data_IF_169330734532
#
_entry.id   IF_169330734532
#
_cell.length_a   1.000
_cell.length_b   1.000
_cell.length_c   1.000
_cell.angle_alpha   90.00
_cell.angle_beta   90.00
_cell.angle_gamma   90.00
#
_symmetry.space_group_name_H-M   'P 1'
#
loop_
_entity.id
_entity.type
_entity.pdbx_description
1 polymer ?
#
# COMPACT_ATOMS: atom_id res chain seq x y z
N UNK A 1 -20.93 10.80 5.91
CA UNK A 1 -20.18 9.67 5.79
C UNK A 1 -19.72 9.22 4.20
N UNK A 2 -18.80 9.05 3.80
CA UNK A 2 -19.08 8.31 2.56
C UNK A 2 -19.12 7.03 2.72
N UNK A 3 -19.66 5.98 1.68
CA UNK A 3 -20.29 4.88 1.61
C UNK A 3 -18.88 3.88 1.39
N UNK A 4 -18.24 4.56 0.48
CA UNK A 4 -17.14 3.80 0.33
C UNK A 4 -16.93 2.41 -0.60
N UNK A 5 -17.45 1.40 -0.26
CA UNK A 5 -17.33 0.14 -0.52
C UNK A 5 -18.60 -0.74 -0.52
N UNK A 6 -19.37 -1.56 -1.13
CA UNK A 6 -20.55 -1.83 -0.69
C UNK A 6 -20.17 -3.80 -0.39
N UNK A 7 -20.78 -4.58 0.49
CA UNK A 7 -21.13 -5.73 0.83
C UNK A 7 -21.35 -5.80 2.68
N UNK A 8 -21.53 -7.14 2.91
CA UNK A 8 -21.84 -7.16 4.30
C UNK A 8 -20.98 -8.36 4.95
N UNK A 9 -19.79 -8.37 4.69
CA UNK A 9 -19.04 -9.49 4.90
C UNK A 9 -17.79 -8.67 5.85
N UNK A 10 -16.96 -9.28 6.50
CA UNK A 10 -15.85 -8.68 7.19
C UNK A 10 -14.80 -7.98 6.32
N UNK A 11 -14.52 -8.65 4.88
CA UNK A 11 -14.06 -8.61 4.12
C UNK A 11 -14.20 -7.22 3.59
N UNK A 12 -15.32 -6.97 3.42
CA UNK A 12 -16.03 -5.57 2.58
C UNK A 12 -15.76 -4.16 4.00
N UNK A 13 -15.90 -5.02 5.17
CA UNK A 13 -15.82 -3.73 6.32
C UNK A 13 -14.39 -2.95 6.32
N UNK A 14 -13.50 -4.22 6.20
CA UNK A 14 -12.39 -3.77 6.73
C UNK A 14 -11.45 -2.92 5.38
N UNK A 15 -11.97 -3.27 3.92
CA UNK A 15 -12.31 -2.39 2.44
C UNK A 15 -12.42 -0.85 2.98
N UNK A 16 -13.41 -0.85 3.63
CA UNK A 16 -14.42 0.48 3.86
C UNK A 16 -13.01 0.88 5.07
N UNK A 17 -12.95 0.05 5.99
CA UNK A 17 -12.30 1.12 7.22
C UNK A 17 -10.38 1.31 6.78
N UNK A 18 -10.03 0.95 5.77
CA UNK A 18 -9.15 1.00 5.01
C UNK A 18 -8.97 2.41 4.20
N UNK A 19 -10.19 2.49 3.62
CA UNK A 19 -10.14 3.74 2.62
C UNK A 19 -11.14 4.52 3.00
N UNK A 20 -11.56 4.63 4.80
CA UNK A 20 -11.63 5.98 5.32
C UNK A 20 -10.90 6.42 6.15
N UNK A 21 -10.48 7.54 6.02
CA UNK A 21 -9.66 8.23 6.45
C UNK A 21 -9.80 8.77 7.69
N UNK A 22 -11.10 8.80 8.68
CA UNK A 22 -11.56 8.84 9.54
C UNK A 22 -11.43 7.51 10.54
N UNK A 23 -11.49 6.29 9.85
CA UNK A 23 -10.73 5.37 10.73
C UNK A 23 -9.25 5.39 11.39
N UNK A 24 -9.26 5.20 12.21
CA UNK A 24 -7.38 5.09 12.85
C UNK A 24 -7.24 3.35 12.36
N UNK A 25 -5.85 3.06 11.72
CA UNK A 25 -5.68 1.93 11.23
C UNK A 25 -4.82 1.33 12.39
N UNK A 26 -4.58 0.14 13.20
CA UNK A 26 -4.01 -0.48 14.11
C UNK A 26 -2.35 -0.12 13.75
N UNK A 27 -1.89 0.43 14.89
CA UNK A 27 -0.07 0.45 14.51
C UNK A 27 -0.15 -1.30 15.17
N UNK A 28 1.02 -2.20 14.44
CA UNK A 28 1.60 -3.40 15.37
C UNK A 28 2.63 -3.16 15.59
N UNK A 29 3.56 -1.98 14.96
CA UNK A 29 5.13 -2.11 15.23
C UNK A 29 5.41 -0.51 15.11
N UNK A 30 6.39 -0.66 15.63
CA UNK A 30 7.11 0.79 15.72
C UNK A 30 8.59 0.23 15.19
N UNK A 31 9.32 1.20 13.47
CA UNK A 31 10.43 1.31 13.00
C UNK A 31 10.48 2.79 13.01
N UNK A 32 12.04 2.81 13.11
CA UNK A 32 13.10 4.33 13.28
C UNK A 32 12.52 4.83 11.86
N UNK A 33 13.02 5.98 11.86
CA UNK A 33 12.58 7.26 10.92
C UNK A 33 13.94 6.83 9.88
N UNK A 34 14.97 5.79 10.52
CA UNK A 34 16.18 6.14 10.06
C UNK A 34 16.23 4.93 9.35
N UNK A 35 15.65 3.33 9.65
CA UNK A 35 15.06 2.23 9.18
C UNK A 35 14.40 2.45 7.92
N UNK A 36 13.02 3.64 7.95
CA UNK A 36 12.88 3.51 7.16
C UNK A 36 13.24 4.15 5.72
N UNK A 37 14.15 5.10 6.13
CA UNK A 37 15.00 5.16 4.78
C UNK A 37 15.88 4.23 4.56
N UNK A 38 16.79 3.33 5.43
CA UNK A 38 17.08 1.97 4.83
C UNK A 38 16.30 0.82 4.14
N UNK A 39 15.63 0.79 4.34
CA UNK A 39 14.74 0.08 3.71
C UNK A 39 13.84 0.45 2.29
N UNK A 40 13.95 2.06 2.42
CA UNK A 40 13.97 2.65 1.22
C UNK A 40 14.64 2.65 -0.13
N UNK A 41 16.03 2.82 0.26
CA UNK A 41 17.43 2.44 -0.43
C UNK A 41 17.58 3.85 -1.24
N UNK A 42 16.85 4.71 -1.03
CA UNK A 42 17.01 6.40 -1.68
C UNK A 42 17.93 7.43 -1.47
N UNK A 43 18.21 7.27 -0.48
CA UNK A 43 19.51 8.41 0.34
C UNK A 43 19.92 7.28 1.45
N UNK A 44 21.12 7.87 1.99
CA UNK A 44 21.91 7.37 3.24
C UNK A 44 20.84 8.15 4.66
N UNK A 45 20.90 7.70 5.72
CA UNK A 45 20.10 8.40 7.06
C UNK A 45 21.70 9.56 6.77
N UNK A 46 20.86 10.47 7.53
CA UNK A 46 21.65 12.09 7.47
C UNK A 46 22.09 12.76 6.32
N UNK A 47 21.59 11.70 5.00
CA UNK A 47 22.21 12.56 3.78
C UNK A 47 20.67 13.93 3.31
N UNK A 48 21.61 14.58 3.27
CA UNK A 48 20.17 16.04 2.49
C UNK A 48 19.61 15.53 1.32
N UNK A 49 17.74 15.69 1.67
CA UNK A 49 17.19 15.33 0.32
C UNK A 49 17.64 16.08 -1.06
N UNK A 50 17.69 15.37 -2.27
CA UNK A 50 18.53 16.26 -3.46
C UNK A 50 16.79 16.65 -3.79
N UNK A 51 17.37 17.82 -4.68
CA UNK A 51 15.59 18.49 -5.76
C UNK A 51 16.37 17.88 -7.00
N UNK A 52 15.30 18.35 -7.21
CA UNK A 52 14.56 18.17 -9.30
C UNK A 52 14.61 19.40 -9.60
N UNK A 53 14.20 20.09 -8.92
CA UNK A 53 13.85 21.76 -9.61
C UNK A 53 14.24 22.22 -8.19
N UNK A 54 14.72 23.81 -8.33
CA UNK A 54 14.68 24.84 -7.17
C UNK A 54 13.26 24.72 -5.92
N UNK A 55 13.08 25.31 -5.29
CA UNK A 55 12.29 25.61 -4.18
C UNK A 55 11.02 26.18 -4.60
N UNK A 56 9.79 26.30 -4.51
CA UNK A 56 8.81 26.88 -4.93
C UNK A 56 8.98 28.19 -4.95
N UNK A 57 9.38 28.68 -3.70
CA UNK A 57 9.72 30.74 -3.26
C UNK A 57 10.60 30.80 -3.91
N UNK A 58 11.38 30.04 -4.84
CA UNK A 58 12.54 30.43 -5.32
C UNK A 58 12.17 30.72 -6.87
N UNK A 59 11.12 30.53 -7.72
CA UNK A 59 10.27 30.34 -8.89
C UNK A 59 9.49 31.43 -8.92
N UNK A 60 9.86 31.89 -10.07
CA UNK A 60 9.34 32.64 -11.18
C UNK A 60 7.68 32.34 -11.50
N UNK A 61 6.71 31.79 -11.31
CA UNK A 61 6.04 31.13 -12.15
C UNK A 61 4.67 32.14 -12.16
N UNK A 62 4.17 32.17 -13.59
CA UNK A 62 2.88 33.31 -14.08
C UNK A 62 1.48 32.55 -12.83
N UNK A 63 0.74 33.66 -12.74
CA UNK A 63 -0.62 34.04 -12.19
C UNK A 63 -1.31 32.11 -12.56
N UNK A 64 -1.99 31.43 -12.02
CA UNK A 64 -2.77 30.41 -11.68
C UNK A 64 -3.63 30.35 -10.98
N UNK A 65 -5.08 30.42 -10.72
CA UNK A 65 -5.89 30.35 -10.20
C UNK A 65 -5.78 28.68 -9.16
N UNK A 66 -5.80 27.36 -9.98
CA UNK A 66 -6.19 26.27 -9.56
C UNK A 66 -4.24 26.17 -8.74
N UNK A 67 -3.28 26.95 -8.74
CA UNK A 67 -1.82 26.63 -7.72
C UNK A 67 -2.37 27.28 -6.71
N UNK A 68 -2.97 28.60 -6.90
CA UNK A 68 -2.93 29.30 -5.78
C UNK A 68 -4.28 28.79 -4.58
N UNK A 69 -5.38 27.89 -5.45
CA UNK A 69 -6.24 27.37 -4.04
C UNK A 69 -5.69 25.88 -3.96
N UNK A 70 -4.93 25.13 -4.53
CA UNK A 70 -3.92 23.82 -4.22
C UNK A 70 -2.88 24.07 -3.26
N UNK A 71 -2.67 23.88 -2.01
CA UNK A 71 -0.89 24.21 -1.31
C UNK A 71 -0.49 22.53 -1.17
N UNK A 72 1.01 23.03 -1.56
CA UNK A 72 1.32 22.28 -2.30
C UNK A 72 1.65 21.08 -0.78
N UNK A 73 2.39 19.83 -0.84
CA UNK A 73 2.52 18.95 -0.21
C UNK A 73 4.59 19.59 0.28
N UNK A 74 4.74 19.41 1.11
CA UNK A 74 6.20 19.69 1.83
C UNK A 74 7.05 19.19 0.67
N UNK A 75 7.21 18.20 -0.31
CA UNK A 75 8.66 17.66 -0.53
C UNK A 75 8.57 18.56 -1.91
N UNK A 76 6.87 18.70 -2.35
CA UNK A 76 6.88 19.74 -3.29
C UNK A 76 7.27 21.23 -3.28
N UNK A 77 7.01 21.50 -2.43
CA UNK A 77 7.56 23.03 -1.91
C UNK A 77 9.00 22.82 -1.87
N UNK A 78 9.55 21.95 -1.24
CA UNK A 78 11.03 22.07 -1.33
C UNK A 78 11.45 22.05 -2.67
N UNK A 79 11.29 20.95 -3.73
CA UNK A 79 11.90 20.30 -5.04
C UNK A 79 12.29 18.96 -4.81
N UNK A 80 11.86 18.67 -3.45
CA UNK A 80 12.19 16.75 -3.82
C UNK A 80 12.39 15.86 -4.68
N UNK A 81 12.86 15.14 -5.27
CA UNK A 81 12.80 13.79 -5.89
C UNK A 81 11.69 13.15 -6.14
N UNK A 82 11.09 12.60 -7.25
CA UNK A 82 10.09 11.73 -6.76
C UNK A 82 10.80 10.33 -6.40
N UNK A 83 9.96 9.81 -5.14
CA UNK A 83 10.68 8.39 -4.98
C UNK A 83 9.39 7.59 -4.79
N UNK A 84 9.81 6.03 -4.35
CA UNK A 84 8.64 5.34 -4.53
C UNK A 84 8.80 4.08 -3.05
N UNK A 85 7.99 3.85 -2.60
CA UNK A 85 7.51 2.09 -2.41
C UNK A 85 6.82 1.12 -2.74
N UNK A 86 7.17 0.29 -2.62
CA UNK A 86 5.91 -0.86 -3.39
C UNK A 86 6.28 -2.22 -2.74
N UNK A 87 5.48 -2.56 -2.57
CA UNK A 87 4.66 -3.90 -1.95
C UNK A 87 4.28 -4.88 -2.74
N UNK A 88 3.91 -6.30 -2.44
CA UNK A 88 3.61 -7.27 -2.68
C UNK A 88 2.79 -8.18 -1.50
N UNK A 89 1.76 -8.27 -2.03
CA UNK A 89 0.71 -8.92 -0.88
C UNK A 89 0.05 -10.34 -1.33
N UNK A 90 0.68 -11.24 -0.34
CA UNK A 90 0.87 -12.57 -0.92
C UNK A 90 -1.23 -12.96 -0.99
N UNK A 91 -1.37 -13.43 -2.03
CA UNK A 91 -2.91 -14.08 -2.05
C UNK A 91 -3.32 -15.13 -0.53
N UNK A 92 -2.67 -15.44 0.21
CA UNK A 92 -2.66 -15.91 1.26
C UNK A 92 -3.25 -15.61 2.53
N UNK A 93 -4.03 -14.87 2.54
CA UNK A 93 -4.73 -13.62 3.50
C UNK A 93 -4.25 -12.49 4.00
N UNK A 94 -3.15 -11.84 3.12
CA UNK A 94 -2.62 -10.37 3.22
C UNK A 94 -3.50 -9.27 3.94
N UNK A 95 -3.37 -8.85 4.74
CA UNK A 95 -4.55 -7.60 5.19
C UNK A 95 -4.31 -6.93 4.40
N UNK A 96 -3.71 -6.00 3.75
CA UNK A 96 -3.89 -5.35 2.49
C UNK A 96 -3.87 -5.93 0.91
N UNK A 97 -4.37 -5.52 0.13
CA UNK A 97 -4.23 -6.06 -1.35
C UNK A 97 -4.42 -5.10 -2.29
N UNK A 98 -3.22 -5.24 -3.70
CA UNK A 98 -3.14 -4.05 -4.49
C UNK A 98 -4.40 -3.20 -4.65
N UNK A 99 -6.02 -3.60 -5.52
CA UNK A 99 -6.66 -2.41 -5.78
C UNK A 99 -7.09 -2.16 -4.27
N UNK A 100 -7.26 -2.18 -3.07
CA UNK A 100 -7.43 -1.85 -1.39
C UNK A 100 -6.02 -0.98 -1.89
N UNK A 101 -4.95 -0.84 -2.16
CA UNK A 101 -4.07 0.04 -1.42
C UNK A 101 -4.49 1.08 -2.40
N UNK A 102 -4.09 1.21 -3.54
CA UNK A 102 -4.71 2.63 -4.76
C UNK A 102 -5.78 3.14 -4.15
N UNK A 103 -7.02 2.54 -3.72
CA UNK A 103 -8.50 3.28 -3.40
C UNK A 103 -8.01 3.76 -1.99
N UNK A 104 -7.41 3.15 -1.34
CA UNK A 104 -7.27 3.63 0.10
C UNK A 104 -5.97 4.50 0.40
N UNK A 105 -4.75 4.98 -0.61
CA UNK A 105 -4.03 6.19 -0.78
C UNK A 105 -4.75 6.89 -1.52
N UNK A 106 -5.43 7.01 -2.37
CA UNK A 106 -5.92 8.11 -3.11
C UNK A 106 -7.28 9.15 -1.60
N UNK A 107 -7.44 8.44 -1.10
CA UNK A 107 -8.45 8.85 0.29
C UNK A 107 -7.30 9.45 1.26
N UNK A 108 -6.46 8.83 1.97
CA UNK A 108 -5.93 8.86 2.66
C UNK A 108 -4.43 9.95 2.75
N UNK A 109 -4.14 9.97 1.24
CA UNK A 109 -2.72 11.18 0.87
C UNK A 109 -2.65 11.92 0.16
N UNK A 110 -2.12 13.11 0.06
CA UNK A 110 -2.61 14.07 -0.59
C UNK A 110 -1.06 14.09 -1.82
N UNK A 111 -1.09 14.67 -3.25
CA UNK A 111 0.33 14.53 -3.84
C UNK A 111 0.71 13.35 -4.33
N UNK A 112 0.15 11.80 -4.38
CA UNK A 112 0.87 10.89 -4.50
C UNK A 112 0.17 10.37 -6.27
N UNK A 113 1.33 9.56 -6.67
CA UNK A 113 1.03 8.89 -7.78
C UNK A 113 0.55 6.91 -7.25
N UNK A 114 -0.24 6.48 -7.92
CA UNK A 114 -0.42 4.86 -7.77
C UNK A 114 -0.32 4.11 -8.67
N UNK A 115 0.33 2.83 -8.49
CA UNK A 115 0.33 1.66 -9.56
C UNK A 115 -0.35 0.41 -9.06
N UNK A 116 -1.57 -0.46 -9.60
CA UNK A 116 -1.98 -1.62 -9.21
C UNK A 116 -1.42 -2.55 -10.45
N UNK A 117 -0.73 -3.44 -9.89
CA UNK A 117 -0.48 -4.95 -11.18
C UNK A 117 -1.06 -5.69 -9.64
N UNK A 118 -1.18 -6.95 -10.14
CA UNK A 118 -1.49 -8.21 -9.81
C UNK A 118 -0.16 -8.67 -8.63
N UNK A 119 0.79 -8.80 -8.97
CA UNK A 119 1.80 -9.03 -8.24
C UNK A 119 3.02 -7.91 -7.36
N UNK A 120 2.73 -6.40 -7.52
CA UNK A 120 2.85 -5.93 -6.97
C UNK A 120 1.75 -4.31 -6.97
N UNK A 121 1.89 -3.82 -5.62
CA UNK A 121 1.60 -2.14 -6.08
C UNK A 121 2.17 -0.75 -5.30
N UNK A 122 2.29 0.22 -6.56
CA UNK A 122 3.72 1.14 -5.69
C UNK A 122 2.64 2.31 -5.34
N UNK A 123 3.20 2.97 -4.84
CA UNK A 123 3.31 4.64 -4.57
C UNK A 123 4.29 5.42 -4.81
N UNK A 124 4.51 6.28 -5.39
CA UNK A 124 5.32 7.53 -5.83
C UNK A 124 4.96 8.60 -5.67
N UNK A 125 5.72 9.75 -4.21
CA UNK A 125 5.52 10.66 -3.84
C UNK A 125 6.80 11.47 -4.02
N UNK A 126 6.66 12.63 -3.71
CA UNK A 126 8.07 13.63 -3.21
C UNK A 126 8.85 12.69 -1.84
N UNK A 127 10.16 12.71 -2.23
CA UNK A 127 11.45 11.79 -0.87
C UNK A 127 11.05 12.46 0.56
N UNK A 128 10.43 13.20 1.22
CA UNK A 128 10.29 13.00 2.15
C UNK A 128 8.80 13.31 2.77
N UNK A 129 7.98 13.40 1.36
CA UNK A 129 6.69 12.81 1.73
C UNK A 129 6.33 11.27 1.79
N UNK A 130 7.08 10.31 0.94
CA UNK A 130 7.24 9.26 0.77
C UNK A 130 7.67 8.42 1.90
N UNK A 131 8.62 9.04 2.46
CA UNK A 131 8.88 8.52 3.91
C UNK A 131 8.22 8.52 5.27
N UNK A 132 7.56 9.76 5.29
CA UNK A 132 6.29 9.64 6.19
C UNK A 132 5.73 8.52 5.78
N UNK A 133 4.78 8.65 4.57
CA UNK A 133 3.79 7.65 4.12
C UNK A 133 4.11 6.14 4.46
N UNK A 134 5.76 6.23 3.73
CA UNK A 134 6.16 4.29 4.16
C UNK A 134 6.06 3.86 5.30
N UNK A 135 6.58 4.79 6.40
CA UNK A 135 6.63 4.59 7.94
C UNK A 135 5.32 4.43 8.60
N UNK A 136 3.92 4.82 8.04
CA UNK A 136 2.56 4.63 8.38
C UNK A 136 2.23 3.54 7.54
N UNK A 137 2.39 3.43 6.48
CA UNK A 137 2.08 1.85 5.45
C UNK A 137 3.08 0.72 6.50
N UNK A 138 4.09 0.78 7.08
CA UNK A 138 5.18 -0.35 7.58
C UNK A 138 4.78 -0.65 8.69
N UNK A 139 4.23 0.60 9.88
CA UNK A 139 3.75 0.04 11.11
C UNK A 139 2.61 -0.04 11.56
N UNK A 140 1.99 0.28 10.84
CA UNK A 140 -0.02 -0.48 11.14
C UNK A 140 -0.24 -1.37 9.94
N UNK A 141 -1.74 -2.09 10.31
CA UNK A 141 -1.82 -3.22 9.42
C UNK A 141 -1.99 -3.19 8.16
N UNK A 142 -1.62 -2.52 7.65
CA UNK A 142 -1.46 -2.75 5.90
C UNK A 142 -0.24 -3.70 5.84
N UNK A 143 0.59 -3.89 6.65
CA UNK A 143 2.04 -4.75 6.81
C UNK A 143 1.57 -5.87 7.44
N UNK A 144 2.10 -6.94 7.37
CA UNK A 144 2.18 -8.24 7.82
C UNK A 144 3.53 -8.57 7.71
N UNK A 145 4.13 -8.66 8.20
CA UNK A 145 6.19 -9.32 8.09
C UNK A 145 6.06 -10.29 7.27
N UNK A 146 5.26 -11.69 7.36
CA UNK A 146 5.53 -12.77 6.38
C UNK A 146 4.27 -12.58 5.00
N UNK A 147 3.34 -12.01 5.10
CA UNK A 147 2.54 -12.29 3.87
C UNK A 147 2.48 -10.83 3.32
N UNK A 148 3.41 -9.94 3.44
CA UNK A 148 3.76 -8.53 2.75
C UNK A 148 4.84 -8.36 2.46
N UNK A 149 5.43 -7.86 1.21
CA UNK A 149 6.99 -8.29 0.95
C UNK A 149 7.46 -6.53 0.58
N UNK A 150 8.33 -6.41 0.81
CA UNK A 150 8.68 -5.02 0.77
C UNK A 150 9.77 -4.77 -0.89
N UNK A 151 9.15 -4.51 -2.01
CA UNK A 151 10.13 -4.97 -3.40
C UNK A 151 9.68 -4.21 -4.48
N UNK A 152 10.92 -3.33 -4.80
CA UNK A 152 11.21 -2.65 -6.16
C UNK A 152 11.31 -3.38 -7.16
N UNK A 153 12.19 -4.33 -6.94
CA UNK A 153 11.96 -5.36 -8.26
C UNK A 153 12.38 -7.41 -7.68
N UNK A 154 12.08 -8.13 -8.77
CA UNK A 154 12.59 -9.39 -8.38
C UNK A 154 11.14 -9.57 -7.45
N UNK A 155 9.76 -9.13 -7.88
CA UNK A 155 8.28 -9.15 -7.51
C UNK A 155 7.87 -10.37 -7.05
N UNK A 156 8.42 -11.87 -7.59
CA UNK A 156 7.51 -13.18 -7.59
C UNK A 156 7.39 -13.24 -6.09
N UNK A 157 5.87 -13.93 -6.41
CA UNK A 157 5.86 -14.15 -4.76
C UNK A 157 4.22 -14.01 -4.69
N UNK A 158 3.44 -13.37 -4.68
CA UNK A 158 1.98 -13.09 -4.30
C UNK A 158 1.38 -14.60 -4.56
N UNK A 159 1.13 -14.80 -5.35
CA UNK A 159 0.57 -16.51 -5.92
C UNK A 159 1.09 -17.60 -5.28
N UNK A 160 2.72 -17.83 -4.90
CA UNK A 160 3.04 -18.99 -4.34
C UNK A 160 2.90 -19.40 -3.16
N UNK A 161 3.16 -20.70 -3.13
CA UNK A 161 2.50 -21.32 -1.69
C UNK A 161 3.86 -20.54 -0.67
N UNK A 162 3.60 -20.44 0.15
CA UNK A 162 3.95 -20.20 1.69
C UNK A 162 5.22 -21.03 1.81
N UNK A 163 6.66 -20.54 2.51
CA UNK A 163 7.22 -21.60 2.83
C UNK A 163 7.14 -22.54 4.46
N UNK A 164 7.91 -23.05 5.02
CA UNK A 164 7.71 -24.02 6.23
C UNK A 164 7.38 -22.97 7.51
N UNK A 165 7.93 -21.62 6.98
CA UNK A 165 7.77 -20.67 7.75
C UNK A 165 6.85 -19.83 8.07
N UNK A 166 5.74 -19.91 6.90
CA UNK A 166 4.51 -19.29 6.42
C UNK A 166 5.04 -17.79 5.64
N UNK A 167 6.30 -17.62 5.58
CA UNK A 167 6.86 -16.58 4.59
C UNK A 167 6.57 -16.50 3.39
N UNK A 168 6.02 -15.88 2.68
CA UNK A 168 6.11 -15.48 1.56
C UNK A 168 7.17 -15.77 0.23
N UNK A 169 7.43 -16.35 -0.64
CA UNK A 169 8.54 -16.47 -1.20
C UNK A 169 9.35 -14.82 -1.82
N UNK A 170 9.98 -14.64 -1.75
CA UNK A 170 11.26 -13.67 -2.06
C UNK A 170 12.25 -14.16 -3.16
N UNK A 171 12.17 -14.08 -4.12
CA UNK A 171 13.80 -14.37 -5.20
C UNK A 171 14.99 -13.17 -4.28
N UNK A 172 14.75 -12.59 -4.16
CA UNK A 172 15.87 -11.68 -3.01
C UNK A 172 16.39 -12.16 -1.50
N UNK A 173 15.45 -12.38 -0.83
CA UNK A 173 15.62 -13.03 0.07
C UNK A 173 15.38 -11.71 1.18
N UNK A 174 14.99 -10.96 0.76
CA UNK A 174 14.87 -9.40 1.32
C UNK A 174 14.30 -9.74 2.79
N UNK A 175 13.26 -10.28 3.29
CA UNK A 175 13.10 -10.41 4.53
C UNK A 175 13.30 -11.98 4.87
N UNK A 176 13.69 -12.31 6.13
CA UNK A 176 14.28 -13.23 6.27
C UNK A 176 13.33 -13.78 8.24
N UNK A 177 13.05 -14.88 7.93
CA UNK A 177 12.37 -15.34 9.38
C UNK A 177 13.48 -15.87 10.62
N UNK A 178 13.43 -15.06 11.33
CA UNK A 178 14.81 -15.58 12.67
C UNK A 178 13.96 -16.57 13.69
N UNK A 179 14.14 -17.83 13.62
CA UNK A 179 13.70 -18.70 14.40
C UNK A 179 14.10 -18.73 15.90
N UNK A 180 15.13 -18.18 16.10
CA UNK A 180 15.38 -17.88 17.68
C UNK A 180 14.56 -16.77 18.14
N UNK A 181 14.23 -15.53 17.46
CA UNK A 181 13.15 -14.56 18.26
C UNK A 181 12.17 -14.52 17.60
N UNK A 182 11.72 -15.16 16.55
CA UNK A 182 10.03 -15.29 16.23
C UNK A 182 9.77 -13.96 15.30
N UNK A 183 11.17 -13.64 15.07
CA UNK A 183 10.86 -12.24 14.14
C UNK A 183 11.18 -12.28 12.77
N UNK A 184 10.55 -11.13 11.54
CA UNK A 184 10.74 -11.04 10.95
C UNK A 184 12.04 -9.86 10.44
N UNK A 185 13.20 -10.66 9.81
CA UNK A 185 14.21 -9.07 9.91
C UNK A 185 14.91 -8.88 8.62
N UNK A 186 14.81 -7.70 8.08
CA UNK A 186 14.52 -7.30 6.69
C UNK A 186 16.51 -6.79 6.69
N UNK A 187 16.94 -7.64 6.11
CA UNK A 187 18.19 -7.71 5.87
C UNK A 187 19.08 -7.26 4.32
N UNK A 188 17.89 -6.55 3.61
CA UNK A 188 17.93 -6.46 2.16
C UNK A 188 17.10 -4.49 1.76
N UNK A 189 17.32 -3.29 1.54
CA UNK A 189 16.68 -2.99 0.98
C UNK A 189 15.61 -3.26 -0.04
N UNK A 190 14.57 -2.48 -0.57
CA UNK A 190 13.51 -2.94 -1.22
C UNK A 190 14.24 -3.18 -2.32
N UNK A 191 15.09 -2.41 -3.43
CA UNK A 191 15.72 -3.33 -4.36
C UNK A 191 16.52 -4.62 -4.21
N UNK A 192 17.01 -5.00 -3.39
CA UNK A 192 17.90 -5.81 -2.84
C UNK A 192 19.55 -5.90 -2.68
N UNK A 193 19.45 -4.60 -2.72
CA UNK A 193 20.89 -4.18 -1.80
C UNK A 193 20.99 -4.55 -0.17
N UNK A 194 22.18 -5.38 0.06
CA UNK A 194 22.82 -5.65 1.72
C UNK A 194 22.35 -4.01 2.85
N UNK A 195 21.59 -4.65 3.83
CA UNK A 195 22.00 -3.43 4.76
C UNK A 195 23.11 -4.00 5.46
N UNK A 196 23.40 -2.86 5.94
CA UNK A 196 24.79 -2.76 7.05
C UNK A 196 24.53 -3.30 8.22
N UNK A 197 23.29 -3.30 8.94
CA UNK A 197 22.84 -3.68 10.17
C UNK A 197 21.19 -4.17 9.42
N UNK A 198 20.83 -5.73 9.81
CA UNK A 198 19.08 -5.66 9.42
C UNK A 198 18.04 -5.13 10.42
N UNK A 199 17.06 -4.48 9.71
CA UNK A 199 15.87 -3.95 10.60
C UNK A 199 15.61 -4.78 10.84
N UNK A 200 14.61 -5.06 12.36
CA UNK A 200 13.93 -6.14 12.93
C UNK A 200 12.53 -5.46 12.46
N UNK A 201 11.26 -5.93 11.95
CA UNK A 201 10.04 -5.65 11.35
C UNK A 201 9.41 -6.21 12.24
N UNK A 202 9.38 -7.39 13.32
CA UNK A 202 8.33 -8.02 14.34
C UNK A 202 8.46 -9.01 13.77
N UNK A 203 6.63 -9.80 14.78
CA UNK A 203 6.89 -11.24 14.29
C UNK A 203 5.40 -10.98 13.02
N UNK A 204 5.44 -12.21 12.54
CA UNK A 204 4.57 -12.23 11.73
C UNK A 204 3.27 -12.72 12.22
N UNK A 205 1.97 -11.80 11.73
CA UNK A 205 0.46 -12.15 12.53
C UNK A 205 0.42 -13.85 12.25
N UNK A 206 -0.41 -13.80 13.60
CA UNK A 206 -1.38 -15.53 13.66
C UNK A 206 -2.36 -15.37 12.00
N UNK A 207 -2.82 -16.77 11.87
CA UNK A 207 -3.97 -16.96 10.79
C UNK A 207 -5.55 -16.13 10.73
N UNK A 208 -5.41 -16.72 12.58
CA UNK A 208 -6.79 -15.66 12.83
C UNK A 208 -6.83 -13.99 12.73
N UNK A 209 -5.66 -13.66 13.06
CA UNK A 209 -5.87 -12.23 13.29
C UNK A 209 -5.81 -11.87 11.54
N UNK A 210 -4.88 -12.48 10.48
CA UNK A 210 -4.59 -12.36 9.59
C UNK A 210 -6.33 -12.25 8.64
N UNK A 211 -7.06 -13.25 8.79
CA UNK A 211 -8.39 -13.92 8.40
C UNK A 211 -9.46 -12.73 8.59
N UNK A 212 -9.01 -12.45 10.52
CA UNK A 212 -9.95 -10.67 10.74
C UNK A 212 -9.77 -9.53 9.84
N UNK A 213 -8.70 -9.51 9.27
CA UNK A 213 -7.94 -8.30 8.85
C UNK A 213 -7.64 -8.35 7.34
N UNK A 214 -8.17 -9.23 6.72
CA UNK A 214 -7.62 -9.41 5.29
C UNK A 214 -9.03 -8.72 4.38
N UNK A 215 -8.04 -8.36 3.51
CA UNK A 215 -9.20 -8.04 2.33
C UNK A 215 -9.33 -8.39 0.78
N UNK A 216 -8.99 -9.84 0.90
CA UNK A 216 -8.91 -10.68 -0.29
C UNK A 216 -10.72 -11.83 0.05
N UNK A 217 -11.24 -11.56 -0.71
CA UNK A 217 -12.08 -13.02 -0.45
C UNK A 217 -11.38 -14.04 -1.17
N UNK A 218 -11.92 -15.23 -0.23
CA UNK A 218 -11.29 -16.87 -1.11
C UNK A 218 -12.56 -18.06 -0.21
N UNK A 219 -12.51 -18.89 -0.98
CA UNK A 219 -12.79 -20.49 -0.36
C UNK A 219 -13.03 -20.81 0.55
N UNK A 220 -11.82 -20.49 1.13
CA UNK A 220 -11.31 -20.98 2.31
C UNK A 220 -11.25 -19.98 3.66
N UNK A 221 -12.10 -19.04 3.30
CA UNK A 221 -12.06 -17.23 4.15
C UNK A 221 -13.97 -17.15 3.88
N UNK A 222 -13.86 -15.85 3.53
CA UNK A 222 -15.16 -15.35 2.80
C UNK A 222 -14.60 -15.41 1.33
N UNK A 223 -15.98 -16.33 0.89
CA UNK A 223 -16.16 -16.19 -0.58
C UNK A 223 -16.79 -14.96 -1.04
N UNK A 224 -16.46 -14.13 -2.51
CA UNK A 224 -17.25 -13.33 -2.57
C UNK A 224 -18.60 -13.32 -3.26
N UNK A 225 -18.72 -14.92 -3.70
CA UNK A 225 -19.74 -15.00 -4.28
C UNK A 225 -20.93 -15.19 -3.34
N UNK A 226 -20.97 -15.07 -1.82
CA UNK A 226 -21.68 -15.16 -0.61
C UNK A 226 -21.84 -14.09 -0.34
N UNK A 227 -20.90 -13.08 -0.47
CA UNK A 227 -21.23 -11.25 -0.27
C UNK A 227 -21.89 -11.09 -1.33
N UNK A 228 -23.18 -11.21 -1.52
CA UNK A 228 -24.41 -10.58 -2.73
C UNK A 228 -24.94 -9.53 -3.10
N UNK A 229 -24.47 -8.37 -1.93
CA UNK A 229 -24.59 -7.10 -1.88
C UNK A 229 -23.33 -6.51 -2.80
N UNK A 230 -22.18 -7.08 -2.55
CA UNK A 230 -20.68 -6.75 -2.63
C UNK A 230 -20.87 -7.31 -4.78
N UNK A 231 -21.39 -8.43 -4.75
CA UNK A 231 -21.43 -8.88 -6.59
C UNK A 231 -22.79 -7.84 -7.28
N UNK A 232 -24.01 -7.84 -6.54
CA UNK A 232 -25.11 -6.70 -7.53
C UNK A 232 -24.38 -5.76 -7.63
N UNK A 233 -23.97 -5.24 -6.74
CA UNK A 233 -23.24 -3.76 -7.66
C UNK A 233 -22.28 -3.80 -8.30
N UNK A 234 -21.47 -4.89 -8.33
CA UNK A 234 -20.34 -5.03 -9.56
C UNK A 234 -21.43 -5.14 -10.88
N UNK A 235 -22.16 -6.27 -10.79
CA UNK A 235 -23.12 -6.50 -11.93
C UNK A 235 -23.91 -5.08 -12.22
N UNK A 236 -24.68 -4.13 -11.44
CA UNK A 236 -25.19 -3.41 -11.71
C UNK A 236 -24.21 -2.22 -12.40
N UNK A 237 -23.07 -1.98 -12.35
CA UNK A 237 -21.92 -1.03 -12.58
C UNK A 237 -21.30 -2.02 -14.02
N UNK A 238 -21.81 -2.96 -14.60
CA UNK A 238 -21.35 -3.56 -15.71
C UNK A 238 -22.43 -3.49 -16.58
N UNK A 239 -23.74 -3.70 -16.46
CA UNK A 239 -24.60 -3.53 -17.18
C UNK A 239 -25.03 -2.59 -17.27
N UNK A 240 -25.56 -0.94 -16.41
CA UNK A 240 -24.96 0.21 -16.32
C UNK A 240 -24.01 1.00 -17.46
N UNK A 241 -22.56 0.39 -17.56
CA UNK A 241 -22.19 0.76 -18.45
C UNK A 241 -22.22 0.56 -19.66
N UNK A 242 -22.73 -0.81 -19.90
CA UNK A 242 -22.74 -2.03 -21.01
C UNK A 242 -23.99 -0.81 -21.60
N UNK A 243 -25.45 -0.56 -21.23
CA UNK A 243 -26.05 0.64 -22.01
C UNK A 243 -25.61 1.98 -21.82
N UNK A 244 -24.94 2.19 -21.11
CA UNK A 244 -24.79 3.87 -21.25
C UNK A 244 -24.15 4.21 -22.46
N UNK A 245 -22.82 3.20 -22.99
CA UNK A 245 -22.43 2.82 -24.09
C UNK A 245 -22.91 2.66 -25.42
N UNK A 246 -24.68 1.80 -25.28
CA UNK A 246 -25.11 1.31 -26.65
C UNK A 246 -25.99 2.73 -26.55
N UNK A 247 -26.65 3.67 -25.63
CA UNK A 247 -27.88 4.48 -25.70
C UNK A 247 -27.64 5.23 -24.06
N UNK A 248 -26.92 6.09 -24.34
CA UNK A 248 -26.95 6.94 -22.90
C UNK A 248 -28.06 7.58 -22.19
N UNK A 249 -29.28 7.53 -23.11
CA UNK A 249 -30.56 8.41 -22.54
C UNK A 249 -31.36 7.66 -22.39
N UNK A 250 -31.70 6.52 -23.08
CA UNK A 250 -32.81 5.53 -23.15
C UNK A 250 -32.82 4.56 -21.81
N UNK A 251 -31.92 5.08 -20.68
CA UNK A 251 -32.09 4.16 -19.16
C UNK A 251 -32.00 2.97 -19.28
N UNK A 252 -32.41 2.35 -18.32
CA UNK A 252 -32.63 0.77 -17.55
C UNK A 252 -34.49 0.79 -17.46
N UNK A 253 -34.90 0.47 -18.79
CA UNK A 253 -36.26 0.36 -19.08
C UNK A 253 -36.90 -1.10 -19.17
#
# INVERSE_FOLDING_TARGET
>A
MAQIYPGTSQVAQNRRNFCNPDYELEKLREISDEDVVKILGHRAPGEEYKSVHPPLDEMDEPDDIVRELVTPIAGAKAGDRIRYIQFVDSMYFAPAQPYLRARSYLNRFRGIDTGTLSGRQVIEARERDIERISKYLLETEYFDTARTGIRGAGVHGHSLRLDENGLMFDMLRRQVFNKETGNVEMVRDQIGVDLDEPVVLGEPLDEETLKSKTTIYRIDGEAYKDDTEAVEVLKNIHVSRSFGAFNPVKGWD
#
